data_IF_521840818481
#
_entry.id   IF_521840818481
#
_cell.length_a   1.000
_cell.length_b   1.000
_cell.length_c   1.000
_cell.angle_alpha   90.00
_cell.angle_beta   90.00
_cell.angle_gamma   90.00
#
_symmetry.space_group_name_H-M   'P 1'
#
loop_
_entity.id
_entity.type
_entity.pdbx_description
1 polymer ?
#
# COMPACT_ATOMS: atom_id res chain seq x y z
N UNK A 1 -22.10 -3.44 15.56
CA UNK A 1 -20.59 -3.83 14.77
C UNK A 1 -20.95 -3.68 13.12
N UNK A 2 -19.97 -2.60 12.51
CA UNK A 2 -19.99 -2.59 11.80
C UNK A 2 -19.41 -3.47 10.86
N UNK A 3 -20.16 -4.48 9.55
CA UNK A 3 -19.50 -5.90 9.24
C UNK A 3 -18.48 -5.39 8.34
N UNK A 4 -17.17 -6.06 8.93
CA UNK A 4 -15.56 -5.61 8.28
C UNK A 4 -15.58 -5.35 6.72
N UNK A 5 -16.70 -6.31 5.92
CA UNK A 5 -16.84 -6.55 5.22
C UNK A 5 -17.56 -5.50 3.86
N UNK A 6 -18.37 -4.96 4.75
CA UNK A 6 -19.28 -3.84 4.14
C UNK A 6 -17.92 -2.75 3.47
N UNK A 7 -18.30 -2.25 2.37
CA UNK A 7 -17.69 -1.06 1.80
C UNK A 7 -18.70 -0.03 1.77
N UNK A 8 -19.06 1.21 2.09
CA UNK A 8 -19.63 2.04 1.88
C UNK A 8 -18.83 2.58 0.58
N UNK A 9 -19.82 3.11 -0.17
CA UNK A 9 -19.24 3.89 -1.73
C UNK A 9 -18.53 5.15 -1.36
N UNK A 10 -17.38 5.50 -1.81
CA UNK A 10 -16.24 6.12 -0.97
C UNK A 10 -15.40 6.07 -0.14
N UNK A 11 -15.51 4.83 0.80
CA UNK A 11 -14.42 4.32 1.08
C UNK A 11 -12.52 4.84 1.23
N UNK A 12 -12.03 5.49 1.46
CA UNK A 12 -10.61 5.94 1.36
C UNK A 12 -9.34 4.84 2.00
N UNK A 13 -8.59 4.28 2.17
CA UNK A 13 -8.08 3.35 2.57
C UNK A 13 -6.51 3.50 2.26
N UNK A 14 -5.62 2.97 3.04
CA UNK A 14 -4.12 3.39 3.00
C UNK A 14 -3.61 2.48 2.22
N UNK A 15 -2.80 2.68 1.54
CA UNK A 15 -1.79 1.04 0.66
C UNK A 15 -0.53 1.65 0.86
N UNK A 16 0.29 0.50 1.03
CA UNK A 16 1.80 0.46 1.14
C UNK A 16 1.87 -0.80 0.26
N UNK A 17 3.25 -0.26 -0.82
CA UNK A 17 4.03 -0.98 -1.60
C UNK A 17 5.49 -1.82 -0.67
N UNK A 18 5.97 -2.50 -0.34
CA UNK A 18 6.84 -2.57 0.59
C UNK A 18 8.07 -2.52 -1.09
N UNK A 19 8.78 -1.76 -0.12
CA UNK A 19 10.24 -2.06 -1.00
C UNK A 19 10.59 -3.29 -1.59
N UNK A 20 11.29 -3.62 -2.95
CA UNK A 20 11.86 -5.43 -3.61
C UNK A 20 13.06 -4.57 -3.91
N UNK A 21 14.51 -4.90 -2.41
CA UNK A 21 15.57 -4.83 -3.12
C UNK A 21 16.11 -5.01 -4.76
N UNK A 22 16.80 -3.41 -5.50
CA UNK A 22 17.13 -3.68 -6.51
C UNK A 22 16.05 -3.77 -7.65
N UNK A 23 14.64 -3.52 -7.50
CA UNK A 23 13.28 -3.89 -8.17
C UNK A 23 13.20 -2.33 -8.24
N UNK A 24 12.23 -1.78 -6.99
CA UNK A 24 11.86 -0.89 -6.74
C UNK A 24 11.51 0.11 -5.20
N UNK A 25 11.57 1.16 -4.91
CA UNK A 25 11.11 1.55 -3.59
C UNK A 25 9.78 1.07 -3.35
N UNK A 26 9.83 1.61 -1.85
CA UNK A 26 8.13 1.59 -1.29
C UNK A 26 7.31 2.58 -1.99
N UNK A 27 5.96 2.46 -2.43
CA UNK A 27 4.91 3.91 -2.35
C UNK A 27 4.14 3.66 -1.41
N UNK A 28 3.71 4.69 -0.71
CA UNK A 28 2.74 4.70 -0.31
C UNK A 28 1.21 5.97 -1.22
N UNK A 29 0.04 5.11 -0.47
CA UNK A 29 -1.25 5.42 -1.17
C UNK A 29 -2.05 5.70 -0.42
N UNK A 30 -2.95 6.44 -0.87
CA UNK A 30 -4.21 6.53 -0.58
C UNK A 30 -5.06 5.60 -1.77
N UNK A 31 -6.50 5.42 -1.67
CA UNK A 31 -7.47 4.64 -2.78
C UNK A 31 -8.64 3.96 -2.37
N UNK A 32 -9.39 4.40 -3.87
CA UNK A 32 -10.98 3.65 -2.97
C UNK A 32 -11.24 2.32 -3.70
N UNK A 33 -11.86 1.37 -2.89
CA UNK A 33 -12.03 0.51 -3.06
C UNK A 33 -13.09 0.03 -4.34
N UNK A 34 -12.80 -0.77 -5.36
CA UNK A 34 -13.82 -0.81 -6.43
C UNK A 34 -14.15 -1.73 -5.49
N UNK A 35 -16.03 -1.22 -5.74
CA UNK A 35 -16.87 -1.56 -5.59
C UNK A 35 -17.27 -3.58 -7.09
N UNK A 36 -17.80 -4.46 -6.09
CA UNK A 36 -17.35 -5.92 -6.58
C UNK A 36 -18.56 -6.07 -8.14
N UNK A 37 -19.95 -4.96 -8.21
CA UNK A 37 -20.18 -5.18 -9.81
C UNK A 37 -19.60 -3.82 -10.46
N UNK A 38 -18.47 -3.36 -10.02
CA UNK A 38 -17.45 -2.60 -11.08
C UNK A 38 -16.06 -3.81 -11.44
N UNK A 39 -15.78 -4.13 -10.60
CA UNK A 39 -14.80 -5.37 -10.43
C UNK A 39 -15.33 -6.18 -12.00
N UNK A 40 -16.73 -6.73 -11.93
CA UNK A 40 -16.93 -7.33 -12.61
C UNK A 40 -16.78 -6.59 -13.91
N UNK A 41 -17.66 -5.41 -14.31
CA UNK A 41 -17.48 -4.50 -16.10
C UNK A 41 -15.93 -4.44 -15.93
N UNK A 42 -15.17 -4.76 -15.49
CA UNK A 42 -14.15 -3.91 -15.82
C UNK A 42 -12.66 -5.29 -16.29
N UNK A 43 -13.16 -6.33 -15.62
CA UNK A 43 -12.78 -7.69 -16.36
C UNK A 43 -14.14 -8.44 -17.76
N UNK A 44 -14.99 -7.71 -17.62
CA UNK A 44 -15.77 -8.23 -18.93
C UNK A 44 -15.34 -8.62 -19.87
N UNK A 45 -15.23 -9.44 -20.57
CA UNK A 45 -14.37 -10.02 -22.10
C UNK A 45 -12.80 -9.83 -21.45
N UNK A 46 -12.01 -9.64 -20.45
CA UNK A 46 -10.95 -9.85 -20.04
C UNK A 46 -9.76 -10.33 -20.96
N UNK A 47 -9.89 -11.57 -20.99
CA UNK A 47 -9.37 -12.52 -21.83
C UNK A 47 -9.40 -12.74 -23.55
N UNK A 48 -10.39 -11.61 -24.07
CA UNK A 48 -10.54 -11.24 -25.12
C UNK A 48 -10.01 -9.85 -25.88
N UNK A 49 -10.12 -9.47 -24.87
CA UNK A 49 -8.98 -7.65 -25.45
C UNK A 49 -7.63 -7.82 -25.26
N UNK A 50 -7.23 -7.07 -26.59
CA UNK A 50 -5.69 -6.83 -26.75
C UNK A 50 -4.91 -6.08 -25.84
N UNK A 51 -3.61 -6.32 -25.71
CA UNK A 51 -2.87 -5.81 -24.52
C UNK A 51 -3.28 -4.33 -24.12
N UNK A 52 -3.08 -3.71 -25.37
CA UNK A 52 -3.24 -1.95 -25.23
C UNK A 52 -4.33 -2.04 -24.28
N UNK A 53 -5.77 -2.65 -24.68
CA UNK A 53 -6.55 -2.54 -24.26
C UNK A 53 -6.87 -2.96 -22.72
N UNK A 54 -6.25 -3.87 -22.44
CA UNK A 54 -6.09 -4.39 -21.10
C UNK A 54 -5.08 -3.01 -20.41
N UNK A 55 -3.90 -2.61 -20.72
CA UNK A 55 -3.43 -1.80 -20.38
C UNK A 55 -4.00 -0.14 -20.32
N UNK A 56 -4.96 -0.03 -20.90
CA UNK A 56 -5.74 1.06 -21.11
C UNK A 56 -6.75 1.07 -20.06
N UNK A 57 -7.38 -0.20 -19.92
CA UNK A 57 -8.09 -0.35 -18.40
C UNK A 57 -8.03 -0.62 -17.43
N UNK A 58 -6.60 -0.98 -17.18
CA UNK A 58 -5.62 -0.89 -15.46
C UNK A 58 -5.41 0.65 -15.21
N UNK A 59 -5.07 1.41 -16.47
CA UNK A 59 -4.46 2.75 -16.26
C UNK A 59 -5.88 3.42 -16.17
N UNK A 60 -7.21 3.18 -16.21
CA UNK A 60 -8.26 4.29 -16.21
C UNK A 60 -8.87 3.56 -14.78
N UNK A 61 -8.56 2.69 -14.25
CA UNK A 61 -8.77 1.81 -12.94
C UNK A 61 -8.52 2.71 -12.02
N UNK A 62 -6.76 2.49 -12.13
CA UNK A 62 -5.89 3.46 -10.90
C UNK A 62 -6.03 5.04 -11.01
N UNK A 63 -6.30 5.29 -12.35
CA UNK A 63 -6.77 7.40 -12.29
C UNK A 63 -8.05 7.26 -11.74
N UNK A 64 -8.71 6.50 -11.26
CA UNK A 64 -10.04 6.76 -10.91
C UNK A 64 -10.32 6.54 -9.75
N UNK A 65 -9.17 5.66 -8.46
CA UNK A 65 -9.15 4.89 -7.64
C UNK A 65 -8.24 5.49 -6.83
N UNK A 66 -7.39 5.59 -7.36
CA UNK A 66 -5.52 6.18 -6.35
C UNK A 66 -6.18 7.67 -6.28
N UNK A 67 -6.39 7.79 -4.86
CA UNK A 67 -6.56 9.34 -4.18
C UNK A 67 -5.53 10.26 -4.20
N UNK A 68 -4.34 9.42 -4.22
CA UNK A 68 -2.76 10.61 -3.50
C UNK A 68 -1.65 9.31 -3.54
N UNK A 69 -0.76 9.95 -3.59
CA UNK A 69 0.60 9.30 -3.93
C UNK A 69 2.26 9.52 -3.68
N UNK A 70 2.71 8.65 -2.63
CA UNK A 70 4.37 9.35 -2.37
C UNK A 70 5.22 9.23 -3.95
N UNK A 71 4.89 9.15 -4.81
CA UNK A 71 5.73 9.24 -5.74
C UNK A 71 5.85 10.83 -6.24
N UNK A 72 7.73 10.57 -6.06
CA UNK A 72 8.03 11.93 -6.67
C UNK A 72 9.20 11.50 -7.49
N UNK A 73 9.53 12.67 -8.19
CA UNK A 73 10.48 12.93 -8.97
C UNK A 73 11.35 14.78 -9.25
N UNK A 74 12.13 14.95 -8.88
CA UNK A 74 13.38 15.94 -8.74
C UNK A 74 12.08 16.70 -7.88
N UNK A 75 11.89 15.97 -6.38
CA UNK A 75 11.21 16.72 -5.23
C UNK A 75 9.59 17.23 -5.47
N UNK A 76 8.66 16.84 -6.91
CA UNK A 76 7.85 17.00 -7.11
C UNK A 76 7.35 15.76 -6.62
N UNK A 77 5.75 15.41 -6.57
CA UNK A 77 4.94 14.87 -6.50
C UNK A 77 4.44 14.22 -7.99
N UNK A 78 4.05 13.45 -8.81
CA UNK A 78 4.32 12.85 -10.09
C UNK A 78 2.69 12.83 -10.01
N UNK A 79 1.98 13.41 -11.13
CA UNK A 79 0.22 13.14 -11.28
C UNK A 79 -0.06 11.60 -11.79
N UNK A 80 -0.97 11.57 -11.08
CA UNK A 80 -1.89 10.49 -10.89
C UNK A 80 -2.56 10.45 -12.79
N UNK A 81 -1.21 9.95 -13.34
CA UNK A 81 -2.29 9.99 -14.85
C UNK A 81 -1.49 8.88 -15.84
N UNK A 82 -1.67 8.90 -17.40
CA UNK A 82 -1.61 7.62 -18.38
C UNK A 82 -0.20 7.75 -18.68
N UNK A 83 0.23 8.97 -18.27
CA UNK A 83 2.09 8.82 -18.91
C UNK A 83 2.69 9.07 -17.97
N UNK A 84 2.41 9.25 -16.48
CA UNK A 84 2.97 8.87 -15.13
C UNK A 84 2.89 7.21 -15.26
N UNK A 85 1.63 6.38 -15.26
CA UNK A 85 1.55 4.93 -15.15
C UNK A 85 2.70 4.27 -16.27
N UNK A 86 2.29 5.35 -17.47
CA UNK A 86 3.41 4.38 -18.79
C UNK A 86 4.27 4.13 -18.44
N UNK A 87 5.44 5.10 -17.65
CA UNK A 87 6.75 4.87 -16.91
C UNK A 87 7.04 4.48 -15.72
N UNK A 88 6.09 3.94 -14.67
CA UNK A 88 6.15 3.25 -13.43
C UNK A 88 6.89 2.21 -14.38
N UNK A 89 7.57 1.32 -13.02
CA UNK A 89 7.83 0.28 -13.49
C UNK A 89 6.68 -1.23 -13.31
N UNK A 90 6.41 -2.13 -14.63
CA UNK A 90 5.49 -2.66 -14.53
C UNK A 90 4.63 -3.24 -13.43
N UNK A 91 5.54 -4.11 -12.10
CA UNK A 91 4.89 -4.55 -11.27
C UNK A 91 4.09 -3.33 -9.86
N UNK A 92 4.80 -2.18 -10.25
CA UNK A 92 3.75 -1.32 -9.46
C UNK A 92 2.51 -0.95 -9.98
N UNK A 93 2.72 -0.80 -11.29
CA UNK A 93 0.98 -1.22 -11.49
C UNK A 93 -0.22 -1.76 -11.71
N UNK A 94 0.75 -3.33 -11.62
CA UNK A 94 -0.13 -4.02 -11.83
C UNK A 94 -0.70 -4.02 -10.00
N UNK A 95 0.90 -4.39 -9.49
CA UNK A 95 0.17 -3.84 -7.69
C UNK A 95 -0.91 -3.43 -7.28
N UNK A 96 -0.51 -2.14 -7.51
CA UNK A 96 -1.90 -0.92 -7.25
C UNK A 96 -3.27 -1.45 -7.83
N UNK A 97 -3.22 -1.87 -9.74
CA UNK A 97 -4.19 -2.31 -9.73
C UNK A 97 -5.12 -3.20 -8.89
N UNK A 98 -4.00 -4.23 -8.89
CA UNK A 98 -4.67 -5.60 -8.30
C UNK A 98 -5.00 -5.32 -6.86
N UNK A 99 -4.30 -4.58 -5.88
CA UNK A 99 -5.03 -3.90 -4.88
C UNK A 99 -6.31 -3.41 -5.11
N UNK A 100 -6.55 -1.95 -5.55
CA UNK A 100 -7.60 -1.08 -5.97
C UNK A 100 -9.05 -2.42 -6.15
N UNK A 101 -8.70 -3.41 -7.27
CA UNK A 101 -9.87 -4.78 -7.81
C UNK A 101 -9.90 -5.70 -6.55
N UNK A 102 -9.04 -5.49 -5.64
CA UNK A 102 -9.91 -6.67 -4.24
C UNK A 102 -9.21 -7.82 -4.48
N UNK A 103 -7.95 -7.96 -5.46
CA UNK A 103 -7.57 -9.11 -5.92
C UNK A 103 -5.93 -9.54 -5.47
N UNK A 104 -5.43 -8.50 -4.46
CA UNK A 104 -4.25 -8.75 -3.75
C UNK A 104 -4.72 -7.58 -2.73
N UNK A 105 -3.73 -8.07 -1.64
CA UNK A 105 -3.65 -6.81 -0.27
C UNK A 105 -2.49 -5.95 -0.42
N UNK A 106 -2.53 -4.43 0.24
CA UNK A 106 -1.28 -3.99 0.45
C UNK A 106 -0.89 -4.36 1.26
N UNK A 107 1.04 -4.50 1.30
CA UNK A 107 1.50 -4.78 2.42
C UNK A 107 1.82 -4.51 3.58
N UNK A 108 1.56 -5.06 4.63
CA UNK A 108 1.40 -4.66 6.01
C UNK A 108 2.70 -3.37 6.21
N UNK A 109 2.34 -2.38 6.98
CA UNK A 109 3.19 -1.35 7.69
C UNK A 109 3.72 -2.37 8.74
N UNK A 110 5.00 -2.50 8.91
CA UNK A 110 5.48 -3.37 10.13
C UNK A 110 5.50 -2.15 11.08
N UNK A 111 4.73 -2.72 12.42
CA UNK A 111 4.63 -1.64 13.47
C UNK A 111 6.01 -1.55 13.45
N UNK A 112 6.89 0.04 13.36
CA UNK A 112 7.88 0.41 13.73
C UNK A 112 8.24 -0.27 14.79
N UNK A 113 9.13 -1.20 15.45
CA UNK A 113 9.45 -1.46 16.38
C UNK A 113 9.45 -1.16 17.80
N UNK A 114 8.24 -1.69 18.28
CA UNK A 114 8.07 -0.68 19.60
C UNK A 114 9.23 -0.38 20.32
N UNK A 115 9.99 0.86 20.58
CA UNK A 115 11.23 1.31 21.26
C UNK A 115 11.15 0.78 22.69
N UNK A 116 11.51 -0.30 22.76
CA UNK A 116 11.54 -1.39 24.15
C UNK A 116 12.34 -0.14 24.95
N UNK A 117 11.29 0.89 25.83
CA UNK A 117 11.29 2.01 26.53
C UNK A 117 11.97 1.69 27.78
N UNK A 118 12.61 0.43 28.06
CA UNK A 118 13.18 -0.57 28.99
C UNK A 118 14.15 -0.64 28.99
N UNK A 119 14.72 -0.92 27.56
CA UNK A 119 16.12 -0.81 27.38
C UNK A 119 16.91 0.58 26.84
N UNK A 120 16.12 1.47 26.71
CA UNK A 120 16.62 2.83 26.71
C UNK A 120 16.55 3.64 27.68
N UNK A 121 15.72 3.77 28.92
CA UNK A 121 15.63 4.30 29.89
C UNK A 121 17.05 3.84 31.01
N UNK A 122 17.61 2.70 30.70
CA UNK A 122 18.84 2.23 31.57
C UNK A 122 18.16 1.90 33.13
N UNK A 123 17.93 0.59 33.18
CA UNK A 123 17.46 -0.12 34.58
C UNK A 123 18.92 0.28 35.33
N UNK A 124 19.24 1.40 35.68
CA UNK A 124 20.46 1.60 36.41
C UNK A 124 19.59 1.09 37.61
N UNK A 125 19.74 -0.41 38.41
CA UNK A 125 19.34 -0.85 39.53
C UNK A 125 20.92 -0.87 40.04
N UNK A 126 21.65 0.02 40.67
CA UNK A 126 23.03 -0.28 41.20
C UNK A 126 22.11 -0.48 42.57
N UNK A 127 22.94 -1.22 43.46
CA UNK A 127 23.53 -1.29 44.65
C UNK A 127 22.39 -1.56 46.25
N UNK A 128 22.74 -2.22 46.65
CA UNK A 128 22.31 -2.25 48.04
C UNK A 128 22.98 -3.49 48.91
N UNK A 129 23.83 -3.80 49.18
CA UNK A 129 25.23 -4.40 50.21
C UNK A 129 24.76 -4.70 51.15
N UNK A 130 25.02 -5.96 51.83
CA UNK A 130 24.16 -6.37 53.27
C UNK A 130 25.01 -7.78 53.71
N UNK A 131 26.32 -7.58 54.50
CA UNK A 131 26.61 -8.98 54.84
C UNK A 131 26.68 -9.10 55.92
N UNK A 132 27.45 -10.55 56.40
CA UNK A 132 27.60 -11.60 57.86
C UNK A 132 25.83 -12.23 58.13
N UNK A 133 27.10 -13.75 58.70
CA UNK A 133 26.59 -14.40 59.34
C UNK A 133 25.65 -15.70 59.03
N UNK A 134 25.55 -17.04 59.78
CA UNK A 134 25.69 -17.95 60.74
C UNK A 134 26.17 -18.76 60.40
#
# INVERSE_FOLDING_TARGET
MVAKSYISDGCTEKGLIKEVPRLHGPVRFEYRVMLSDKIREVLHSWDLISATEKTRRIHAVIIKQIVSWDLEVDGKTLPIDSKTLSRLKRNIVEKLFNIVMQLDLPDEVEPSEELDLDKVLGGDGEDGDGDAKN
#
